data_IF_404976028087
#
_entry.id   IF_404976028087
#
_cell.length_a   1.000
_cell.length_b   1.000
_cell.length_c   1.000
_cell.angle_alpha   90.00
_cell.angle_beta   90.00
_cell.angle_gamma   90.00
#
_symmetry.space_group_name_H-M   'P 1'
#
loop_
_entity.id
_entity.type
_entity.pdbx_description
1 polymer ?
#
# COMPACT_ATOMS: atom_id res chain seq x y z
N UNK A 1 7.77 11.52 11.61
CA UNK A 1 7.80 10.39 9.82
C UNK A 1 6.77 10.02 10.03
N UNK A 2 6.23 10.47 8.39
CA UNK A 2 5.11 9.71 8.10
C UNK A 2 5.52 8.50 8.13
N UNK A 3 4.39 7.39 8.39
CA UNK A 3 4.06 5.91 8.66
C UNK A 3 4.46 4.74 7.36
N UNK A 4 5.83 4.01 8.05
CA UNK A 4 5.31 2.71 6.35
C UNK A 4 5.73 1.82 7.19
N UNK A 5 5.34 0.40 6.26
CA UNK A 5 5.89 -1.15 6.75
C UNK A 5 7.21 -0.86 5.73
N UNK A 6 7.95 -1.53 6.42
CA UNK A 6 9.53 -2.09 5.93
C UNK A 6 9.24 -3.64 5.51
N UNK A 7 9.75 -4.36 4.21
CA UNK A 7 9.61 -5.16 4.14
C UNK A 7 11.73 -5.66 3.46
N UNK A 8 11.43 -6.97 3.56
CA UNK A 8 12.65 -7.51 2.74
C UNK A 8 12.57 -7.11 1.24
N UNK A 9 13.68 -7.70 0.67
CA UNK A 9 13.57 -7.44 -1.12
C UNK A 9 12.84 -8.28 -1.67
N UNK A 10 13.10 -9.73 -1.09
CA UNK A 10 12.15 -10.76 -1.79
C UNK A 10 10.49 -10.68 -1.49
N UNK A 11 10.19 -10.00 -0.24
CA UNK A 11 8.71 -9.79 0.52
C UNK A 11 8.15 -8.52 0.15
N UNK A 12 9.10 -7.49 -0.22
CA UNK A 12 8.27 -6.12 -1.33
C UNK A 12 8.48 -6.62 -3.31
N UNK A 13 9.15 -7.54 -3.29
CA UNK A 13 9.16 -8.08 -4.70
C UNK A 13 7.55 -8.91 -4.80
N UNK A 14 7.71 -9.64 -3.77
CA UNK A 14 6.41 -10.30 -3.67
C UNK A 14 5.11 -9.52 -3.58
N UNK A 15 4.76 -8.89 -2.97
CA UNK A 15 4.29 -7.70 -2.94
C UNK A 15 3.21 -6.98 -3.97
N UNK A 16 4.29 -6.41 -4.95
CA UNK A 16 3.93 -5.62 -5.94
C UNK A 16 3.53 -6.19 -7.16
N UNK A 17 4.52 -7.45 -7.80
CA UNK A 17 4.47 -8.17 -8.11
C UNK A 17 3.16 -8.52 -9.64
N UNK A 18 2.63 -8.67 -8.26
CA UNK A 18 1.08 -8.92 -8.96
C UNK A 18 0.63 -8.14 -9.78
N UNK A 19 0.38 -6.46 -8.85
CA UNK A 19 0.04 -5.45 -9.62
C UNK A 19 0.76 -4.60 -10.16
N UNK A 20 2.26 -5.16 -10.53
CA UNK A 20 3.29 -4.33 -11.76
C UNK A 20 2.78 -5.60 -13.02
N UNK A 21 2.42 -6.78 -12.75
CA UNK A 21 2.05 -7.59 -14.08
C UNK A 21 0.39 -7.00 -14.26
N UNK A 22 -0.14 -6.73 -13.71
CA UNK A 22 -1.60 -6.46 -14.01
C UNK A 22 -1.45 -5.16 -14.96
N UNK A 23 -0.89 -3.98 -14.08
CA UNK A 23 -0.70 -2.97 -15.00
C UNK A 23 -0.12 -2.70 -16.65
N UNK A 24 1.25 -3.48 -16.42
CA UNK A 24 1.35 -4.45 -17.50
C UNK A 24 0.82 -4.65 -18.66
N UNK A 25 -0.18 -5.60 -18.00
CA UNK A 25 -1.48 -6.40 -19.30
C UNK A 25 -2.64 -5.63 -19.70
N UNK A 26 -2.31 -3.84 -18.89
CA UNK A 26 -3.41 -3.52 -19.45
C UNK A 26 -2.77 -1.90 -20.03
N UNK A 27 -1.52 -2.16 -20.33
CA UNK A 27 -0.73 -1.15 -21.36
C UNK A 27 0.34 -0.43 -21.06
N UNK A 28 0.29 -0.87 -19.62
CA UNK A 28 1.61 0.08 -19.02
C UNK A 28 2.44 0.14 -19.51
N UNK A 29 3.49 1.24 -18.91
CA UNK A 29 4.58 2.40 -20.05
C UNK A 29 5.88 1.46 -19.78
N UNK A 30 5.98 0.79 -18.56
CA UNK A 30 7.18 0.46 -17.62
C UNK A 30 6.96 -0.77 -18.32
N UNK A 31 7.90 -1.79 -18.50
CA UNK A 31 8.20 -3.36 -18.19
C UNK A 31 8.15 -3.77 -16.96
N UNK A 32 7.56 -4.78 -16.40
CA UNK A 32 7.64 -5.17 -14.77
C UNK A 32 8.76 -5.33 -14.15
N UNK A 33 9.86 -5.89 -15.15
CA UNK A 33 11.18 -5.58 -14.16
C UNK A 33 12.03 -4.19 -14.00
N UNK A 34 11.40 -3.22 -14.62
CA UNK A 34 12.27 -2.21 -14.89
C UNK A 34 11.17 -1.91 -13.67
N UNK A 35 10.01 -1.24 -14.19
CA UNK A 35 9.05 -0.49 -12.80
C UNK A 35 9.45 -1.36 -11.12
N UNK A 36 9.23 -2.62 -11.03
CA UNK A 36 10.26 -3.38 -9.59
C UNK A 36 10.97 -2.64 -9.13
N UNK A 37 12.21 -2.63 -10.08
CA UNK A 37 13.55 -2.65 -9.82
C UNK A 37 13.59 -1.12 -9.29
N UNK A 38 13.10 0.12 -10.16
CA UNK A 38 12.54 1.07 -9.79
C UNK A 38 11.87 1.51 -8.43
N UNK A 39 10.83 0.96 -8.24
CA UNK A 39 10.29 1.08 -6.35
C UNK A 39 10.77 0.28 -5.71
N UNK A 40 11.80 -0.44 -5.81
CA UNK A 40 13.00 -1.04 -4.86
C UNK A 40 13.69 -0.30 -4.67
N UNK A 41 14.67 0.64 -5.74
CA UNK A 41 15.44 1.54 -5.33
C UNK A 41 15.07 2.89 -4.96
N UNK A 42 13.45 3.33 -5.11
CA UNK A 42 13.16 4.69 -4.37
C UNK A 42 13.13 4.17 -3.33
N UNK A 43 12.03 3.08 -2.49
CA UNK A 43 11.74 2.92 -1.29
C UNK A 43 12.91 2.17 -0.60
N UNK A 44 13.77 1.44 -1.15
CA UNK A 44 14.33 0.15 -0.40
C UNK A 44 13.65 -0.67 0.13
N UNK A 45 12.39 -1.28 -0.28
CA UNK A 45 11.07 -1.71 0.73
C UNK A 45 10.37 -0.90 1.34
N UNK A 46 10.37 0.41 1.61
CA UNK A 46 9.77 0.90 2.83
C UNK A 46 7.93 0.97 1.28
N UNK A 47 7.10 0.87 2.10
CA UNK A 47 5.92 1.13 1.82
C UNK A 47 5.08 2.16 2.62
N UNK A 48 4.55 2.82 2.35
CA UNK A 48 4.09 4.08 3.25
C UNK A 48 2.78 3.29 3.20
N UNK A 49 1.76 4.10 4.19
CA UNK A 49 0.93 3.93 4.42
C UNK A 49 -0.72 4.92 3.42
N UNK A 50 0.38 5.94 2.97
CA UNK A 50 -0.45 6.60 1.64
C UNK A 50 -0.22 6.21 0.34
N UNK A 51 0.51 4.97 -0.06
CA UNK A 51 0.93 3.80 -1.16
C UNK A 51 1.63 4.76 -2.30
N UNK A 52 2.61 6.29 -1.85
CA UNK A 52 3.65 6.70 -2.74
C UNK A 52 4.58 6.13 -3.05
N UNK A 53 4.90 5.01 -3.87
CA UNK A 53 6.21 4.45 -4.20
C UNK A 53 7.68 5.22 -4.99
N UNK A 54 6.87 6.54 -4.99
CA UNK A 54 8.35 7.05 -6.01
C UNK A 54 8.03 8.59 -5.25
N UNK A 55 7.81 9.12 -4.24
CA UNK A 55 8.10 10.60 -3.98
C UNK A 55 7.01 11.24 -4.86
N UNK A 56 5.78 10.88 -5.64
CA UNK A 56 5.36 11.85 -6.08
C UNK A 56 4.63 12.73 -5.37
N UNK A 57 5.10 14.57 -5.34
CA UNK A 57 4.55 15.99 -4.93
C UNK A 57 3.26 15.95 -5.57
N UNK A 58 2.45 16.58 -4.79
CA UNK A 58 1.32 17.28 -5.55
C UNK A 58 0.79 18.32 -6.45
N UNK A 59 1.97 18.94 -6.46
CA UNK A 59 2.40 19.89 -7.74
C UNK A 59 1.40 20.99 -8.30
N UNK A 60 0.74 20.89 -9.66
CA UNK A 60 -0.40 21.95 -9.54
C UNK A 60 -1.75 21.64 -9.12
N UNK A 61 -1.69 20.48 -7.98
CA UNK A 61 -3.13 19.70 -7.48
C UNK A 61 -4.13 19.52 -8.57
N UNK A 62 -3.80 19.35 -9.58
CA UNK A 62 -4.67 18.62 -10.40
C UNK A 62 -5.48 17.06 -10.42
N UNK A 63 -6.35 16.91 -10.11
CA UNK A 63 -6.66 15.24 -9.79
C UNK A 63 -6.52 14.63 -11.41
N UNK A 64 -6.48 13.04 -11.38
CA UNK A 64 -6.07 12.13 -11.93
C UNK A 64 -7.55 11.02 -12.42
N UNK A 65 -7.62 10.60 -12.97
CA UNK A 65 -8.26 9.46 -12.89
C UNK A 65 -7.96 8.25 -11.84
N UNK A 66 -6.55 8.52 -11.11
CA UNK A 66 -6.32 7.53 -10.51
C UNK A 66 -5.55 8.24 -9.62
N UNK A 67 -5.68 9.72 -8.77
CA UNK A 67 -5.45 10.46 -7.80
C UNK A 67 -6.54 11.30 -7.62
N UNK A 68 -7.00 11.38 -6.07
CA UNK A 68 -7.93 12.34 -6.42
C UNK A 68 -8.23 13.63 -5.35
N UNK A 69 -6.86 13.81 -5.59
CA UNK A 69 -6.25 14.81 -4.82
C UNK A 69 -5.73 15.13 -3.75
N UNK A 70 -5.87 13.50 -2.89
CA UNK A 70 -5.57 13.39 -1.67
C UNK A 70 -3.77 13.58 -1.60
N UNK A 71 -3.59 14.11 -0.25
CA UNK A 71 -2.10 14.06 0.31
C UNK A 71 -2.15 14.19 1.51
N UNK A 72 -0.40 13.61 1.80
CA UNK A 72 -0.31 13.71 3.22
C UNK A 72 1.39 14.87 2.91
N UNK A 73 0.94 15.53 4.07
CA UNK A 73 2.40 16.69 4.51
C UNK A 73 3.59 15.85 5.26
N UNK A 74 4.43 16.36 5.19
CA UNK A 74 5.41 16.02 5.40
C UNK A 74 6.60 17.03 6.19
N UNK A 75 6.79 17.16 7.15
CA UNK A 75 7.73 18.07 7.33
C UNK A 75 9.42 17.49 6.90
N UNK A 76 10.19 18.97 6.47
CA UNK A 76 11.20 18.55 5.81
C UNK A 76 12.30 19.94 6.54
N UNK A 77 13.41 19.61 6.06
CA UNK A 77 14.26 19.97 6.91
C UNK A 77 15.33 20.96 5.84
N UNK A 78 15.02 21.80 5.48
CA UNK A 78 16.21 22.58 4.25
C UNK A 78 16.79 23.93 5.35
N UNK A 79 17.96 23.59 4.84
CA UNK A 79 19.59 24.62 5.41
C UNK A 79 19.53 25.69 3.94
N UNK A 80 18.98 26.87 4.78
CA UNK A 80 19.27 27.94 3.33
C UNK A 80 20.25 29.07 4.36
N UNK A 81 21.67 29.38 3.70
CA UNK A 81 22.78 29.70 4.32
C UNK A 81 23.12 29.58 5.90
N UNK A 82 23.53 28.05 6.10
CA UNK A 82 23.08 27.71 7.28
C UNK A 82 22.51 27.78 8.46
N UNK A 83 21.11 28.54 8.20
CA UNK A 83 20.14 28.43 8.91
C UNK A 83 19.17 27.27 8.66
N UNK A 84 18.35 26.01 9.69
CA UNK A 84 18.09 25.12 8.94
C UNK A 84 16.28 25.88 9.41
N UNK A 85 15.82 25.96 8.06
CA UNK A 85 14.12 25.90 7.84
C UNK A 85 13.46 25.07 7.80
N UNK A 86 12.47 24.59 8.38
CA UNK A 86 11.34 23.82 8.16
C UNK A 86 10.36 23.91 6.96
N UNK A 87 10.75 23.51 6.31
CA UNK A 87 9.53 23.65 5.17
C UNK A 87 8.52 22.42 4.91
N UNK A 88 7.81 22.34 3.89
CA UNK A 88 6.58 21.28 4.19
C UNK A 88 6.54 21.02 2.89
N UNK A 89 6.50 19.64 2.93
CA UNK A 89 6.06 18.88 1.39
C UNK A 89 4.84 18.21 0.98
N UNK A 90 4.40 18.21 0.25
CA UNK A 90 2.74 17.40 0.14
C UNK A 90 3.29 16.44 -0.67
N UNK A 91 2.93 14.87 -0.28
CA UNK A 91 3.18 13.99 -1.75
C UNK A 91 1.62 13.85 -1.85
N UNK A 92 1.12 13.45 -2.93
CA UNK A 92 0.14 12.63 -3.37
C UNK A 92 0.17 11.26 -2.74
N UNK A 93 -1.24 10.98 -2.00
CA UNK A 93 -1.96 9.46 -1.41
C UNK A 93 -2.97 8.85 -2.10
N UNK A 94 -2.72 7.55 -2.19
CA UNK A 94 -3.57 7.15 -3.27
C UNK A 94 -3.86 6.13 -2.55
N UNK A 95 -5.26 5.17 -3.44
CA UNK A 95 -6.42 4.52 -2.56
C UNK A 95 -5.62 2.91 -2.07
N UNK A 96 -4.14 2.77 -3.64
CA UNK A 96 -3.58 1.18 -3.67
C UNK A 96 -2.28 1.44 -4.06
N UNK A 97 -1.46 0.61 -4.21
CA UNK A 97 -0.38 0.42 -4.76
C UNK A 97 -0.60 0.77 -6.79
N UNK A 98 -1.80 0.04 -6.74
CA UNK A 98 -2.30 0.17 -8.32
C UNK A 98 -2.12 1.22 -8.80
N UNK A 99 -2.98 2.05 -7.91
CA UNK A 99 -3.70 3.48 -8.21
C UNK A 99 -2.04 4.69 -8.33
N UNK A 100 -1.42 4.23 -7.74
CA UNK A 100 0.08 4.91 -7.82
C UNK A 100 0.64 4.13 -9.03
N UNK A 101 0.75 3.19 -9.31
CA UNK A 101 1.17 2.84 -10.67
C UNK A 101 0.65 3.36 -12.19
N UNK A 102 -0.72 3.65 -11.92
CA UNK A 102 -1.61 4.10 -13.03
C UNK A 102 -0.97 5.49 -13.31
N UNK A 103 -1.29 6.40 -12.23
CA UNK A 103 -0.63 7.96 -11.74
C UNK A 103 0.74 7.61 -12.31
N UNK A 104 1.90 6.88 -12.31
CA UNK A 104 2.82 6.48 -12.48
C UNK A 104 3.26 7.02 -14.16
N UNK A 105 2.03 5.77 -14.65
CA UNK A 105 1.81 5.82 -15.82
C UNK A 105 1.68 7.01 -17.27
N UNK A 106 0.73 7.96 -16.38
CA UNK A 106 0.18 9.25 -16.35
C UNK A 106 1.80 9.76 -16.90
N UNK A 107 2.78 10.13 -15.84
CA UNK A 107 4.06 10.41 -16.10
C UNK A 107 4.77 10.33 -17.48
N UNK A 108 4.84 9.04 -17.60
CA UNK A 108 5.45 8.17 -18.67
C UNK A 108 4.40 8.48 -19.78
N UNK A 109 3.43 8.92 -20.36
CA UNK A 109 3.01 9.30 -21.72
C UNK A 109 3.40 10.90 -22.11
N UNK A 110 4.38 11.17 -21.51
CA UNK A 110 4.84 12.74 -21.55
C UNK A 110 5.64 12.22 -22.79
N UNK A 111 5.50 13.37 -23.48
CA UNK A 111 6.81 13.51 -25.04
C UNK A 111 8.09 13.21 -24.55
N UNK A 112 8.63 13.69 -23.22
CA UNK A 112 10.24 13.60 -23.18
C UNK A 112 10.08 12.17 -22.84
N UNK A 113 9.58 11.05 -22.51
CA UNK A 113 9.57 9.80 -22.61
C UNK A 113 9.16 8.97 -23.52
N UNK A 114 9.38 9.27 -24.21
CA UNK A 114 8.64 8.78 -25.63
C UNK A 114 10.04 7.59 -25.85
N UNK A 115 11.04 7.81 -25.61
CA UNK A 115 11.88 6.43 -26.48
C UNK A 115 12.02 5.43 -24.96
N UNK A 116 11.04 5.68 -23.48
CA UNK A 116 11.19 4.96 -22.67
C UNK A 116 10.10 4.28 -23.37
N UNK A 117 8.91 4.38 -23.99
CA UNK A 117 7.84 3.63 -24.13
C UNK A 117 8.24 2.83 -25.24
N UNK A 118 8.96 3.72 -26.41
CA UNK A 118 9.98 2.38 -27.52
C UNK A 118 10.67 1.38 -27.47
N UNK A 119 11.29 1.60 -26.13
CA UNK A 119 12.55 0.49 -25.77
C UNK A 119 11.59 -1.02 -25.88
N UNK A 120 12.20 -1.87 -25.81
CA UNK A 120 11.73 -3.07 -26.26
C UNK A 120 12.67 -3.95 -24.93
N UNK A 121 13.60 -3.56 -24.35
CA UNK A 121 14.50 -4.66 -23.35
C UNK A 121 14.70 -3.53 -22.09
N UNK A 122 14.63 -4.39 -20.65
CA UNK A 122 15.27 -3.53 -19.64
C UNK A 122 16.03 -2.59 -19.38
N UNK A 123 17.14 -2.94 -20.76
CA UNK A 123 17.99 -2.26 -20.80
C UNK A 123 18.29 -0.85 -21.53
N UNK A 124 17.30 -1.55 -22.70
CA UNK A 124 17.02 0.27 -23.13
C UNK A 124 15.83 0.77 -22.76
N UNK A 125 15.47 0.03 -21.55
CA UNK A 125 14.35 1.26 -20.92
C UNK A 125 15.27 1.94 -19.62
N UNK A 126 15.93 1.15 -19.14
CA UNK A 126 16.76 1.83 -18.24
C UNK A 126 17.42 2.60 -18.96
N UNK A 127 18.51 2.61 -19.96
CA UNK A 127 18.71 3.66 -20.65
C UNK A 127 18.13 5.04 -20.90
N UNK A 128 17.33 4.82 -21.86
CA UNK A 128 16.16 5.58 -22.24
C UNK A 128 15.42 6.73 -20.63
N UNK A 129 15.26 5.92 -19.65
CA UNK A 129 14.66 6.74 -18.42
C UNK A 129 15.66 7.64 -18.29
N UNK A 130 17.27 7.48 -18.45
CA UNK A 130 18.42 8.10 -17.69
C UNK A 130 18.26 9.66 -18.67
N UNK A 131 18.52 9.16 -20.02
CA UNK A 131 18.56 9.68 -21.05
C UNK A 131 17.21 10.93 -21.27
N UNK A 132 16.27 10.79 -21.22
CA UNK A 132 15.46 11.38 -20.67
C UNK A 132 15.29 12.56 -19.49
N UNK A 133 15.76 12.00 -18.90
CA UNK A 133 16.15 13.36 -17.56
C UNK A 133 15.46 12.72 -16.22
N UNK A 134 15.36 11.01 -16.43
CA UNK A 134 14.05 10.83 -15.43
C UNK A 134 14.98 11.08 -13.82
N UNK A 135 15.96 10.82 -13.52
CA UNK A 135 16.78 11.07 -12.46
C UNK A 135 18.33 11.59 -12.88
N UNK A 136 18.82 12.84 -12.02
CA UNK A 136 19.76 13.68 -11.95
C UNK A 136 21.20 12.54 -12.01
N UNK A 137 21.20 11.14 -11.07
CA UNK A 137 21.73 10.16 -10.52
C UNK A 137 22.59 10.28 -12.01
N UNK A 138 24.21 9.70 -12.82
CA UNK A 138 24.67 9.33 -13.69
C UNK A 138 24.56 7.93 -13.74
N UNK A 139 24.98 6.78 -12.21
CA UNK A 139 24.65 5.55 -12.74
C UNK A 139 22.93 4.91 -12.77
N UNK A 140 22.36 5.88 -12.74
CA UNK A 140 20.81 5.36 -12.94
C UNK A 140 20.37 3.70 -13.36
N UNK A 141 20.57 4.12 -14.57
CA UNK A 141 20.36 3.05 -15.38
C UNK A 141 21.64 1.92 -15.09
N UNK A 142 22.34 1.88 -14.17
CA UNK A 142 23.19 1.14 -14.18
C UNK A 142 22.71 0.58 -12.98
N UNK A 143 21.95 1.25 -11.89
CA UNK A 143 21.34 0.54 -10.44
C UNK A 143 20.42 0.10 -10.79
N UNK A 144 19.21 0.19 -11.82
CA UNK A 144 18.42 -0.47 -12.08
C UNK A 144 18.68 -2.23 -12.60
N UNK A 145 19.51 -1.64 -13.74
CA UNK A 145 20.34 -3.00 -14.30
C UNK A 145 20.63 -3.93 -12.98
N UNK A 146 21.51 -3.51 -12.15
CA UNK A 146 21.68 -4.26 -11.30
C UNK A 146 20.53 -4.99 -10.06
N UNK A 147 19.72 -4.46 -9.71
CA UNK A 147 18.35 -4.50 -9.44
C UNK A 147 17.77 -5.89 -10.16
N UNK A 148 17.49 -5.66 -11.36
CA UNK A 148 16.78 -6.51 -12.18
C UNK A 148 17.75 -8.06 -12.47
N UNK A 149 18.69 -7.75 -12.69
CA UNK A 149 19.73 -8.81 -12.68
C UNK A 149 20.20 -10.12 -11.66
N UNK A 150 20.22 -8.71 -10.49
CA UNK A 150 20.69 -9.78 -9.36
C UNK A 150 19.18 -10.73 -8.56
N UNK A 151 18.16 -10.10 -8.93
CA UNK A 151 16.49 -10.71 -8.51
C UNK A 151 15.58 -11.62 -9.68
N UNK A 152 16.55 -11.78 -10.52
CA UNK A 152 15.51 -11.99 -11.74
C UNK A 152 14.49 -11.46 -12.42
N UNK A 153 14.46 -10.70 -12.54
CA UNK A 153 13.32 -9.60 -12.66
C UNK A 153 12.90 -9.57 -14.08
N UNK A 154 13.37 -10.02 -14.74
CA UNK A 154 13.29 -10.41 -16.37
C UNK A 154 12.43 -11.13 -16.59
N UNK A 155 12.09 -12.57 -15.56
CA UNK A 155 10.69 -13.47 -15.49
C UNK A 155 9.51 -12.69 -15.79
N UNK A 156 9.14 -11.69 -15.01
CA UNK A 156 8.28 -10.82 -14.96
C UNK A 156 7.81 -10.12 -16.38
N UNK A 157 8.96 -10.06 -17.61
CA UNK A 157 8.64 -9.22 -18.31
C UNK A 157 7.80 -10.16 -19.99
N UNK A 158 8.13 -11.15 -19.82
CA UNK A 158 7.54 -12.39 -20.55
C UNK A 158 6.06 -11.75 -20.83
N UNK A 159 5.42 -11.99 -21.89
CA UNK A 159 4.14 -11.83 -22.10
C UNK A 159 3.81 -13.35 -21.81
N UNK A 160 2.84 -12.82 -20.21
CA UNK A 160 2.03 -13.95 -20.07
C UNK A 160 1.35 -14.57 -21.22
N UNK A 161 1.39 -16.01 -20.86
CA UNK A 161 1.28 -16.88 -22.59
C UNK A 161 -0.29 -16.28 -22.52
N UNK A 162 -0.68 -16.16 -23.11
CA UNK A 162 -2.07 -16.07 -23.78
C UNK A 162 -3.14 -16.90 -23.58
N UNK A 163 -2.83 -18.47 -22.66
CA UNK A 163 -3.59 -19.43 -22.63
C UNK A 163 -4.06 -19.50 -20.85
N UNK A 164 -4.12 -18.00 -20.37
CA UNK A 164 -4.16 -17.99 -18.94
C UNK A 164 -5.87 -17.26 -18.48
N UNK A 165 -6.46 -16.52 -19.27
CA UNK A 165 -7.41 -16.01 -19.39
C UNK A 165 -8.73 -16.90 -19.33
N UNK A 166 -8.55 -18.24 -19.69
CA UNK A 166 -9.54 -18.97 -20.00
C UNK A 166 -9.33 -20.47 -19.77
N UNK A 167 -7.47 -21.15 -19.02
CA UNK A 167 -7.61 -22.06 -18.17
C UNK A 167 -8.16 -21.96 -16.77
N UNK A 168 -9.06 -23.59 -16.80
CA UNK A 168 -9.72 -23.26 -15.40
C UNK A 168 -8.35 -23.47 -14.35
N UNK A 169 -8.49 -22.39 -13.35
CA UNK A 169 -7.56 -22.83 -12.12
C UNK A 169 -7.53 -24.00 -11.96
N UNK A 170 -6.03 -24.45 -11.87
CA UNK A 170 -5.56 -26.02 -11.32
C UNK A 170 -6.60 -26.28 -9.98
N UNK A 171 -6.18 -27.44 -9.56
CA UNK A 171 -7.02 -28.11 -8.74
C UNK A 171 -6.62 -27.32 -7.47
N UNK A 172 -4.84 -27.02 -7.46
CA UNK A 172 -4.45 -26.71 -6.14
C UNK A 172 -4.53 -25.37 -6.03
N UNK A 173 -4.41 -24.64 -7.32
CA UNK A 173 -4.83 -23.05 -6.96
C UNK A 173 -6.66 -23.00 -6.78
N UNK A 174 -7.21 -24.09 -6.74
CA UNK A 174 -9.00 -23.30 -6.65
C UNK A 174 -8.96 -24.18 -4.73
N UNK A 175 -8.44 -25.25 -4.55
CA UNK A 175 -8.08 -25.46 -2.77
C UNK A 175 -7.52 -24.26 -2.43
N UNK A 176 -6.67 -23.86 -2.85
CA UNK A 176 -5.87 -22.80 -2.32
C UNK A 176 -7.04 -21.22 -2.01
N UNK A 177 -7.70 -20.94 -3.19
CA UNK A 177 -8.69 -20.32 -3.23
C UNK A 177 -9.62 -20.06 -2.54
N UNK A 178 -10.24 -21.47 -2.51
CA UNK A 178 -11.41 -21.82 -1.32
C UNK A 178 -11.36 -21.65 -0.29
N UNK A 179 -9.67 -22.18 0.56
CA UNK A 179 -9.11 -21.92 1.48
C UNK A 179 -9.13 -20.46 1.88
N UNK A 180 -8.70 -19.75 1.36
CA UNK A 180 -9.11 -18.14 1.40
C UNK A 180 -9.92 -17.56 1.91
N UNK A 181 -11.08 -18.09 1.07
CA UNK A 181 -12.46 -17.65 0.97
C UNK A 181 -13.10 -18.14 2.46
N UNK A 182 -12.85 -19.42 2.58
CA UNK A 182 -12.99 -19.73 4.40
C UNK A 182 -12.39 -18.81 5.06
N UNK A 183 -10.94 -18.61 5.21
CA UNK A 183 -10.64 -18.02 6.08
C UNK A 183 -10.66 -16.24 6.05
N UNK A 184 -11.17 -15.99 4.98
CA UNK A 184 -11.73 -14.38 4.89
C UNK A 184 -12.87 -14.32 5.50
N UNK A 185 -13.93 -15.65 5.35
CA UNK A 185 -15.15 -15.46 6.25
C UNK A 185 -14.84 -15.73 7.56
N UNK A 186 -14.12 -16.39 8.12
CA UNK A 186 -13.68 -16.72 9.42
C UNK A 186 -13.03 -15.34 10.04
N UNK A 187 -12.36 -14.52 9.22
CA UNK A 187 -11.91 -13.76 9.75
C UNK A 187 -13.21 -12.37 9.54
N UNK A 188 -13.73 -12.47 9.09
CA UNK A 188 -14.94 -11.31 8.92
C UNK A 188 -16.03 -11.29 9.88
N UNK A 189 -16.40 -12.75 10.58
CA UNK A 189 -17.18 -13.61 11.79
C UNK A 189 -16.30 -13.18 12.76
N UNK A 190 -15.06 -12.96 12.94
CA UNK A 190 -14.22 -12.68 14.29
C UNK A 190 -14.65 -11.78 14.48
N UNK A 191 -14.12 -10.83 13.46
CA UNK A 191 -14.15 -9.39 13.70
C UNK A 191 -15.20 -8.99 14.09
N UNK A 192 -16.52 -9.38 13.32
CA UNK A 192 -17.74 -8.72 14.00
C UNK A 192 -18.37 -9.12 14.93
N UNK A 193 -18.17 -10.18 15.70
CA UNK A 193 -18.12 -10.91 16.99
C UNK A 193 -16.82 -10.01 18.08
N UNK A 194 -16.23 -9.35 17.48
CA UNK A 194 -15.19 -8.73 18.56
C UNK A 194 -15.57 -7.35 18.90
N UNK A 195 -16.02 -6.91 17.42
CA UNK A 195 -17.03 -5.68 17.14
C UNK A 195 -18.20 -4.58 17.62
N UNK A 196 -19.51 -6.28 17.73
CA UNK A 196 -20.25 -6.17 17.90
C UNK A 196 -20.75 -5.40 19.71
N UNK A 197 -21.47 -4.24 19.45
CA UNK A 197 -22.21 -3.93 20.76
C UNK A 197 -23.16 -4.44 21.46
N UNK A 198 -23.07 -5.21 22.15
CA UNK A 198 -24.37 -5.98 22.73
C UNK A 198 -25.13 -5.27 24.14
N UNK A 199 -26.36 -5.06 24.25
CA UNK A 199 -26.68 -4.88 25.85
C UNK A 199 -25.84 -5.81 26.38
N UNK A 200 -25.67 -5.15 28.26
CA UNK A 200 -24.95 -5.70 29.06
C UNK A 200 -25.57 -6.92 29.41
N UNK A 201 -24.31 -8.16 29.52
CA UNK A 201 -24.85 -9.48 29.93
C UNK A 201 -24.95 -9.89 31.39
N UNK A 202 -25.72 -10.98 31.40
CA UNK A 202 -26.79 -11.45 32.44
C UNK A 202 -25.56 -11.13 33.32
N UNK A 203 -24.19 -11.82 33.40
CA UNK A 203 -23.07 -11.61 34.58
C UNK A 203 -23.40 -10.36 35.29
N UNK A 204 -23.38 -9.76 34.35
CA UNK A 204 -22.63 -7.82 34.74
C UNK A 204 -24.05 -7.44 35.17
N UNK A 205 -25.56 -7.40 34.68
CA UNK A 205 -26.47 -6.71 34.97
C UNK A 205 -26.82 -7.54 36.48
N UNK A 206 -26.65 -9.05 36.68
CA UNK A 206 -26.77 -9.39 38.31
C UNK A 206 -25.75 -8.63 39.12
N UNK A 207 -24.46 -8.54 38.55
CA UNK A 207 -24.07 -8.03 39.74
C UNK A 207 -24.03 -6.81 39.85
N UNK A 208 -24.50 -5.81 39.17
CA UNK A 208 -24.48 -4.26 38.71
C UNK A 208 -25.42 -3.79 39.11
N UNK A 209 -26.71 -4.91 38.69
CA UNK A 209 -28.05 -4.56 38.94
C UNK A 209 -28.82 -4.08 37.14
N UNK A 210 -28.26 -3.26 36.55
CA UNK A 210 -28.58 -2.67 35.27
C UNK A 210 -27.61 -2.00 34.16
N UNK A 211 -27.52 -2.23 33.16
CA UNK A 211 -26.38 -2.24 32.02
C UNK A 211 -26.17 -0.21 31.98
N UNK A 212 -26.99 0.42 32.01
CA UNK A 212 -26.87 1.60 32.14
C UNK A 212 -26.56 2.26 33.82
N UNK A 213 -26.52 1.59 34.58
CA UNK A 213 -26.14 1.71 36.15
C UNK A 213 -26.91 2.86 36.48
N UNK A 214 -28.35 2.62 36.38
CA UNK A 214 -29.29 3.93 36.92
C UNK A 214 -29.22 4.80 35.99
N UNK A 215 -29.01 5.07 34.85
CA UNK A 215 -29.08 6.41 34.27
C UNK A 215 -27.78 6.75 34.00
N UNK A 216 -27.05 6.62 34.58
CA UNK A 216 -25.19 6.93 34.08
C UNK A 216 -24.89 7.34 32.61
N UNK A 217 -25.20 6.04 32.20
CA UNK A 217 -24.85 5.52 30.88
C UNK A 217 -25.88 5.72 30.00
N UNK A 218 -25.82 6.62 29.45
CA UNK A 218 -26.91 6.73 27.86
C UNK A 218 -26.98 5.93 26.81
N UNK A 219 -25.93 5.11 26.44
CA UNK A 219 -26.08 4.45 25.85
C UNK A 219 -25.49 2.86 25.86
N UNK A 220 -26.40 1.86 27.06
CA UNK A 220 -25.68 0.61 27.49
C UNK A 220 -25.58 -0.27 26.08
N UNK A 221 -24.46 -0.21 25.55
CA UNK A 221 -24.13 -1.21 24.49
C UNK A 221 -22.94 -1.15 24.21
N UNK A 222 -22.04 -2.08 24.71
CA UNK A 222 -21.03 -2.23 24.62
C UNK A 222 -20.46 -3.76 23.97
N UNK A 223 -18.93 -3.75 23.78
CA UNK A 223 -18.11 -5.12 23.07
C UNK A 223 -18.52 -5.70 24.42
N UNK A 224 -18.39 -7.05 24.07
CA UNK A 224 -18.14 -7.87 25.47
C UNK A 224 -16.81 -7.67 26.79
N UNK A 225 -16.13 -7.15 25.77
CA UNK A 225 -14.66 -7.07 26.63
C UNK A 225 -15.08 -5.45 27.01
N UNK A 226 -15.88 -4.80 26.54
CA UNK A 226 -15.74 -3.35 27.04
C UNK A 226 -17.05 -3.81 28.39
N UNK A 227 -17.72 -4.52 28.06
CA UNK A 227 -18.41 -5.29 29.73
C UNK A 227 -17.51 -5.13 30.84
N UNK A 228 -16.64 -6.57 30.44
CA UNK A 228 -15.38 -6.77 31.43
C UNK A 228 -14.59 -6.08 31.32
N UNK A 229 -13.96 -5.21 30.73
CA UNK A 229 -13.43 -3.81 31.56
C UNK A 229 -13.80 -2.84 32.43
N UNK A 230 -15.26 -2.57 31.94
CA UNK A 230 -16.03 -1.39 33.12
C UNK A 230 -16.49 -2.42 33.81
N UNK A 231 -16.68 -3.47 34.21
CA UNK A 231 -17.25 -4.46 35.49
C UNK A 231 -15.23 -4.08 36.27
N UNK A 232 -14.28 -4.32 35.64
CA UNK A 232 -12.87 -4.15 36.58
C UNK A 232 -12.98 -3.06 37.20
N UNK A 233 -13.18 -1.87 36.35
CA UNK A 233 -13.36 -0.56 37.26
C UNK A 233 -14.37 -0.42 38.00
N UNK A 234 -15.18 -0.48 38.16
CA UNK A 234 -16.65 -0.85 38.54
C UNK A 234 -15.92 -1.48 40.42
N UNK A 235 -15.58 -2.90 40.15
CA UNK A 235 -14.81 -3.53 41.43
C UNK A 235 -13.74 -3.08 41.84
N UNK A 236 -12.68 -1.89 41.42
CA UNK A 236 -11.99 -1.05 41.84
C UNK A 236 -12.72 -0.22 42.89
N UNK A 237 -13.28 0.94 42.13
CA UNK A 237 -14.13 2.15 42.70
C UNK A 237 -14.74 1.52 44.19
N UNK A 238 -15.39 0.18 44.16
CA UNK A 238 -16.28 -0.14 45.44
C UNK A 238 -15.23 -0.23 46.54
N UNK A 239 -14.58 -0.71 46.37
CA UNK A 239 -12.89 -1.19 47.38
C UNK A 239 -12.62 0.48 47.76
N UNK A 240 -13.00 1.48 47.73
CA UNK A 240 -12.62 2.73 48.82
C UNK A 240 -13.80 2.95 49.65
#
# INVERSE_FOLDING_TARGET
>A
MPNYTKYSKDAFIALIAPTVMQVHREGGRLLPSVRIAQSWLETGGKVPEWFNLGGYKVGSGKPTAYWDGSSVSTETKEVYNGVTVNTTANWRAYKSIYHYFKDQDLLFDRSRYDRVRAAKTPKEQCTALKACGYATDPGYAGKLMSVITANGLTKYDAPVATGGEDTPMTNEEKKAFDKLREDVAAIKLSMEAVTKLVPAPVWFTKEFGSGDLGGLVSNPNFTEEGWRTLAVALRAFKKH
#
